data_IF_121419359570
#
_entry.id   IF_121419359570
#
_cell.length_a   1.000
_cell.length_b   1.000
_cell.length_c   1.000
_cell.angle_alpha   90.00
_cell.angle_beta   90.00
_cell.angle_gamma   90.00
#
_symmetry.space_group_name_H-M   'P 1'
#
loop_
_entity.id
_entity.type
_entity.pdbx_description
1 polymer ?
#
# COMPACT_ATOMS: atom_id res chain seq x y z
N UNK A 1 6.30 13.74 3.98
CA UNK A 1 4.60 13.23 3.98
C UNK A 1 4.64 12.35 2.62
N UNK A 2 3.83 11.29 2.53
CA UNK A 2 3.44 10.40 1.81
C UNK A 2 2.66 10.29 1.86
N UNK A 3 1.33 9.46 0.42
CA UNK A 3 0.74 9.61 0.26
C UNK A 3 0.71 7.76 -0.40
N UNK A 4 -0.15 7.15 -0.39
CA UNK A 4 -0.43 5.73 -0.67
C UNK A 4 -2.01 5.70 -1.06
N UNK A 5 -2.13 4.56 -2.22
CA UNK A 5 -3.58 4.22 -2.98
C UNK A 5 -3.47 2.98 -2.92
N UNK A 6 -4.49 2.39 -2.11
CA UNK A 6 -4.36 1.02 -2.53
C UNK A 6 -6.20 0.41 -2.97
N UNK A 7 -6.02 -0.61 -4.04
CA UNK A 7 -7.60 -1.11 -4.50
C UNK A 7 -7.14 -2.73 -4.45
N UNK A 8 -8.72 -3.30 -3.86
CA UNK A 8 -8.53 -4.55 -4.10
C UNK A 8 -10.44 -4.90 -4.56
N UNK A 9 -10.69 -6.01 -4.89
CA UNK A 9 -11.94 -6.61 -4.92
C UNK A 9 -11.87 -8.20 -4.81
N UNK A 10 -13.20 -8.75 -4.29
CA UNK A 10 -13.21 -9.65 -4.03
C UNK A 10 -14.89 -10.13 -4.21
N UNK A 11 -15.06 -11.52 -4.80
CA UNK A 11 -16.26 -12.34 -5.24
C UNK A 11 -16.84 -12.62 -4.04
N UNK A 12 -18.07 -12.66 -3.73
CA UNK A 12 -18.88 -12.90 -2.25
C UNK A 12 -19.47 -15.02 -3.12
N UNK A 13 -18.66 -15.47 -1.83
CA UNK A 13 -18.84 -17.15 -1.81
C UNK A 13 -19.88 -18.00 -1.03
N UNK A 14 -20.35 -18.77 -1.38
CA UNK A 14 -21.29 -19.18 -0.11
C UNK A 14 -20.54 -20.46 0.80
N UNK A 15 -20.43 -20.25 2.27
CA UNK A 15 -19.82 -21.20 3.11
C UNK A 15 -18.71 -20.37 4.17
N UNK A 16 -18.26 -18.89 3.74
CA UNK A 16 -17.44 -18.45 4.62
C UNK A 16 -17.67 -17.47 5.03
N UNK A 17 -17.39 -17.20 6.15
CA UNK A 17 -17.29 -15.96 6.87
C UNK A 17 -17.36 -14.67 6.30
N UNK A 18 -18.20 -13.42 6.61
CA UNK A 18 -17.83 -12.19 6.11
C UNK A 18 -17.32 -11.76 6.91
N UNK A 19 -15.71 -10.90 6.83
CA UNK A 19 -15.06 -10.13 7.35
C UNK A 19 -14.24 -8.47 6.53
N UNK A 20 -14.79 -7.67 7.32
CA UNK A 20 -14.11 -6.46 6.82
C UNK A 20 -13.70 -5.53 7.24
N UNK A 21 -12.38 -5.10 7.40
CA UNK A 21 -11.76 -4.15 8.12
C UNK A 21 -11.47 -5.12 9.46
N UNK A 22 -11.01 -6.60 9.27
CA UNK A 22 -11.02 -7.06 10.59
C UNK A 22 -12.47 -7.60 11.64
N UNK A 23 -13.48 -7.00 11.22
CA UNK A 23 -14.81 -7.48 11.75
C UNK A 23 -15.63 -8.58 10.98
N UNK A 24 -15.96 -9.53 11.87
CA UNK A 24 -16.91 -10.13 11.20
C UNK A 24 -18.32 -10.43 10.82
N UNK A 25 -18.85 -9.94 9.78
CA UNK A 25 -20.52 -9.37 9.90
C UNK A 25 -21.20 -10.00 9.64
N UNK A 26 -22.58 -10.42 10.00
CA UNK A 26 -23.79 -11.82 9.46
C UNK A 26 -24.05 -10.99 8.25
N UNK A 27 -23.75 -12.22 7.60
CA UNK A 27 -24.05 -12.27 5.82
C UNK A 27 -23.87 -13.76 5.40
N UNK A 28 -25.33 -14.20 4.77
CA UNK A 28 -25.19 -15.55 4.14
C UNK A 28 -23.33 -16.22 3.31
N UNK A 29 -23.03 -15.13 2.92
CA UNK A 29 -22.04 -15.12 1.99
C UNK A 29 -20.61 -14.60 2.63
N UNK A 30 -19.64 -14.28 2.57
CA UNK A 30 -18.17 -14.13 2.82
C UNK A 30 -17.44 -13.81 1.26
N UNK A 31 -16.13 -13.29 1.53
CA UNK A 31 -15.78 -12.73 0.30
C UNK A 31 -13.94 -13.98 -0.25
N UNK A 32 -14.52 -14.38 -0.76
CA UNK A 32 -13.80 -15.52 -1.35
C UNK A 32 -12.22 -14.30 -1.36
N UNK A 33 -11.20 -15.76 -1.68
CA UNK A 33 -9.80 -14.69 -1.06
C UNK A 33 -9.37 -15.79 -1.10
N UNK A 34 -7.54 -15.98 -0.92
CA UNK A 34 -6.64 -16.92 -0.74
C UNK A 34 -6.11 -16.86 0.54
N UNK A 35 -6.69 -15.66 1.45
CA UNK A 35 -6.38 -15.65 2.90
C UNK A 35 -7.74 -15.66 3.16
N UNK A 36 -8.28 -14.70 4.65
CA UNK A 36 -9.49 -14.86 5.08
C UNK A 36 -10.48 -14.03 4.05
N UNK A 37 -9.99 -13.16 3.12
CA UNK A 37 -10.80 -12.46 2.12
C UNK A 37 -11.14 -10.92 2.15
N UNK A 38 -10.87 -10.52 3.24
CA UNK A 38 -10.99 -9.06 3.96
C UNK A 38 -10.23 -8.09 3.28
N UNK A 39 -11.15 -7.61 2.18
CA UNK A 39 -10.99 -6.76 1.16
C UNK A 39 -10.19 -5.20 1.40
N UNK A 40 -11.01 -4.94 2.95
CA UNK A 40 -10.28 -3.09 2.90
C UNK A 40 -9.02 -3.61 3.37
N UNK A 41 -9.50 -4.49 4.88
CA UNK A 41 -7.66 -4.69 4.97
C UNK A 41 -6.78 -4.88 3.73
N UNK A 42 -6.56 -5.90 2.78
CA UNK A 42 -5.90 -5.88 1.63
C UNK A 42 -5.83 -4.52 1.31
N UNK A 43 -6.44 -3.92 0.57
CA UNK A 43 -6.49 -2.26 -0.04
C UNK A 43 -6.13 -1.56 1.27
N UNK A 44 -5.82 -1.52 2.62
CA UNK A 44 -5.28 -0.57 3.07
C UNK A 44 -3.57 -1.51 3.43
N UNK A 45 -3.56 -2.56 3.59
CA UNK A 45 -1.99 -2.76 3.04
C UNK A 45 -1.34 -2.69 1.95
N UNK A 46 -1.83 -2.66 0.94
CA UNK A 46 -1.82 -2.15 -0.39
C UNK A 46 -1.49 -0.33 -0.38
N UNK A 47 -2.17 -0.19 -0.23
CA UNK A 47 -2.28 1.76 -0.18
C UNK A 47 -0.93 2.12 0.96
N UNK A 48 -0.71 1.35 1.90
CA UNK A 48 1.11 1.52 2.73
C UNK A 48 1.81 1.22 2.21
N UNK A 49 2.21 -0.01 1.57
CA UNK A 49 3.06 -0.81 0.44
C UNK A 49 3.32 0.00 -0.71
N UNK A 50 2.64 1.01 -0.85
CA UNK A 50 2.76 2.04 -2.24
C UNK A 50 3.05 3.40 -1.84
N UNK A 51 2.75 3.81 -0.50
CA UNK A 51 3.49 5.20 0.41
C UNK A 51 4.74 4.62 0.06
N UNK A 52 5.21 3.68 0.45
CA UNK A 52 7.07 3.57 0.71
C UNK A 52 7.32 2.93 -0.45
N UNK A 53 6.93 2.75 -1.68
CA UNK A 53 7.18 2.41 -3.11
C UNK A 53 7.63 0.96 -2.86
N UNK A 54 7.38 0.45 -1.65
CA UNK A 54 7.67 -1.22 -2.05
C UNK A 54 6.32 -2.19 -2.93
N UNK A 55 6.59 -3.32 -2.96
CA UNK A 55 5.89 -4.09 -3.44
C UNK A 55 4.85 -4.70 -3.07
N UNK A 56 3.97 -4.84 -3.77
CA UNK A 56 2.16 -5.14 -3.55
C UNK A 56 1.84 -6.19 -2.21
N UNK A 57 0.76 -6.66 -1.88
CA UNK A 57 0.49 -7.95 -1.26
C UNK A 57 0.58 -8.99 -2.16
N UNK A 58 0.44 -8.94 -3.39
CA UNK A 58 0.47 -10.34 -3.98
C UNK A 58 1.97 -10.60 -4.28
N UNK A 59 3.04 -10.06 -4.50
CA UNK A 59 4.46 -10.50 -4.31
C UNK A 59 5.17 -10.64 -2.84
N UNK A 60 4.73 -10.08 -1.68
CA UNK A 60 4.77 -10.43 -0.57
C UNK A 60 4.42 -11.34 0.31
N UNK A 61 3.38 -11.91 -0.55
CA UNK A 61 2.40 -13.20 0.47
C UNK A 61 1.68 -13.76 -0.69
N UNK A 62 2.62 -14.29 -1.94
CA UNK A 62 2.13 -14.92 -3.02
C UNK A 62 1.22 -15.90 -2.63
N UNK A 63 -0.18 -15.80 -3.77
CA UNK A 63 -1.52 -16.85 -3.39
C UNK A 63 -1.03 -18.36 -3.70
N UNK A 64 0.51 -18.49 -4.10
CA UNK A 64 0.67 -19.44 -4.73
C UNK A 64 1.57 -20.57 -3.35
N UNK A 65 1.92 -19.57 -2.58
CA UNK A 65 2.52 -19.90 -0.93
C UNK A 65 1.41 -20.66 -0.01
N UNK A 66 1.37 -22.40 0.58
CA UNK A 66 0.06 -22.65 0.64
C UNK A 66 -0.06 -22.24 2.65
N UNK A 67 0.99 -21.51 3.31
CA UNK A 67 1.46 -20.55 4.61
C UNK A 67 0.19 -19.89 4.41
N UNK A 68 -0.53 -19.10 3.58
CA UNK A 68 -1.18 -17.81 3.48
C UNK A 68 -2.69 -18.18 3.47
N UNK A 69 -2.88 -19.56 3.00
CA UNK A 69 -4.16 -20.02 2.94
C UNK A 69 -4.79 -20.16 3.78
N UNK A 70 -5.77 -19.38 4.02
CA UNK A 70 -6.89 -18.71 5.10
C UNK A 70 -6.54 -18.17 6.37
N UNK A 71 -5.23 -17.64 5.98
CA UNK A 71 -4.63 -16.41 7.07
C UNK A 71 -5.11 -15.34 7.59
N UNK A 72 -5.23 -14.88 8.52
CA UNK A 72 -5.79 -13.60 9.04
C UNK A 72 -5.31 -12.55 8.15
N UNK A 73 -6.08 -11.38 7.34
CA UNK A 73 -5.43 -10.13 7.16
C UNK A 73 -4.34 -9.33 7.74
N UNK A 74 -5.25 -9.28 8.84
CA UNK A 74 -4.10 -8.66 10.16
C UNK A 74 -2.77 -8.88 10.14
N UNK A 75 -2.27 -10.16 9.80
CA UNK A 75 -0.82 -10.31 9.47
C UNK A 75 -0.31 -9.61 8.31
N UNK A 76 -0.73 -9.41 7.22
CA UNK A 76 -0.07 -8.82 5.64
C UNK A 76 -0.16 -7.66 6.44
N UNK A 77 -1.58 -6.83 6.82
CA UNK A 77 -1.48 -5.35 7.74
C UNK A 77 -0.33 -4.82 8.43
N UNK A 78 0.04 -6.06 9.34
CA UNK A 78 1.33 -5.88 10.49
C UNK A 78 2.51 -5.29 9.97
N UNK A 79 3.08 -6.15 8.79
CA UNK A 79 3.87 -6.56 8.02
C UNK A 79 4.32 -5.12 7.23
N UNK A 80 2.96 -5.02 6.82
CA UNK A 80 3.01 -3.47 5.68
C UNK A 80 3.41 -2.12 6.65
N UNK A 81 2.59 -2.03 7.63
CA UNK A 81 3.04 -1.63 9.26
C UNK A 81 4.24 -1.25 9.18
N UNK A 82 5.00 -2.49 9.98
CA UNK A 82 6.60 -2.81 10.45
C UNK A 82 7.02 -2.26 9.04
N UNK A 83 7.18 -2.40 7.97
CA UNK A 83 7.95 -1.58 6.95
C UNK A 83 7.82 -0.20 6.59
N UNK A 84 6.59 0.29 7.07
CA UNK A 84 6.13 1.56 6.95
C UNK A 84 7.31 2.21 7.80
N UNK A 85 7.47 1.50 9.03
CA UNK A 85 8.12 2.06 10.24
C UNK A 85 9.69 2.43 10.32
N UNK A 86 9.84 1.25 9.43
CA UNK A 86 11.20 1.19 9.27
C UNK A 86 11.58 2.16 8.01
N UNK A 87 11.21 2.57 7.71
CA UNK A 87 11.35 3.27 6.54
C UNK A 87 10.99 4.81 7.16
N UNK A 88 10.77 5.14 8.72
CA UNK A 88 11.37 6.50 9.55
C UNK A 88 9.45 6.76 9.07
N UNK A 89 8.27 6.16 8.44
CA UNK A 89 7.15 7.09 8.63
C UNK A 89 6.04 6.23 9.95
N UNK A 90 4.75 7.23 9.75
CA UNK A 90 3.83 6.51 10.64
C UNK A 90 2.81 7.19 9.79
N UNK A 91 1.34 6.41 10.20
CA UNK A 91 0.48 6.33 9.42
C UNK A 91 -0.24 8.20 10.23
N UNK A 92 -0.56 8.75 9.46
CA UNK A 92 -1.14 9.87 9.84
C UNK A 92 -3.04 9.91 10.25
N UNK A 93 -3.75 9.63 8.78
CA UNK A 93 -4.84 8.91 8.72
C UNK A 93 -5.01 8.26 7.18
N UNK A 94 -5.85 7.68 7.10
CA UNK A 94 -6.93 7.11 6.12
C UNK A 94 -8.34 7.11 5.77
N UNK A 95 -8.43 7.93 4.50
CA UNK A 95 -9.66 7.57 3.96
C UNK A 95 -10.12 6.55 3.20
N UNK A 96 -11.41 5.64 3.02
CA UNK A 96 -11.85 4.46 2.48
C UNK A 96 -13.20 4.30 1.73
N UNK A 97 -13.54 3.77 0.79
CA UNK A 97 -14.40 4.06 -0.33
C UNK A 97 -14.79 2.17 -0.09
N UNK A 98 -15.84 1.63 0.69
CA UNK A 98 -16.03 0.10 0.02
C UNK A 98 -17.87 0.53 -0.14
N UNK A 99 -17.68 -0.51 -1.83
CA UNK A 99 -18.64 -0.58 -2.53
C UNK A 99 -18.94 -2.12 -2.49
N UNK A 100 -20.53 -2.36 -2.25
CA UNK A 100 -20.71 -3.43 -2.14
C UNK A 100 -22.46 -3.55 -1.85
N UNK A 101 -23.37 -4.49 -2.66
CA UNK A 101 -24.63 -4.47 -2.58
C UNK A 101 -25.19 -4.45 -1.27
N UNK A 102 -24.81 -5.56 -0.59
CA UNK A 102 -24.63 -6.32 0.97
C UNK A 102 -23.92 -6.61 1.80
N UNK A 103 -23.98 -6.71 3.02
CA UNK A 103 -24.95 -6.09 3.72
C UNK A 103 -24.78 -4.69 3.78
N UNK A 104 -25.82 -3.87 4.93
CA UNK A 104 -25.50 -2.07 4.84
C UNK A 104 -24.25 -1.81 5.86
N UNK A 105 -23.25 -1.63 5.80
CA UNK A 105 -22.46 -0.84 6.47
C UNK A 105 -22.36 -0.47 7.46
N UNK A 106 -23.39 1.13 7.34
CA UNK A 106 -23.80 2.17 7.99
C UNK A 106 -23.82 1.14 10.12
N UNK A 107 -24.38 0.19 9.85
CA UNK A 107 -24.56 -0.21 11.32
C UNK A 107 -23.32 -0.98 11.70
N UNK A 108 -22.46 -1.28 11.22
CA UNK A 108 -21.34 -1.93 11.60
C UNK A 108 -20.18 -0.95 10.96
N UNK A 109 -20.12 0.34 10.95
CA UNK A 109 -19.13 1.44 10.60
C UNK A 109 -18.12 1.62 11.76
N UNK A 110 -18.79 1.93 13.23
CA UNK A 110 -18.21 2.28 14.28
C UNK A 110 -17.58 1.06 14.43
N UNK A 111 -17.69 -0.04 14.53
CA UNK A 111 -16.72 -1.00 14.80
C UNK A 111 -15.92 -1.26 13.83
N UNK A 112 -16.22 -1.32 12.62
CA UNK A 112 -14.86 -0.96 11.68
C UNK A 112 -14.03 -0.26 11.82
N UNK A 113 -14.42 1.06 11.71
CA UNK A 113 -13.61 2.07 11.99
C UNK A 113 -12.67 1.85 13.58
N UNK A 114 -13.27 1.04 14.29
CA UNK A 114 -12.58 1.46 15.53
C UNK A 114 -11.26 0.16 15.46
N UNK A 115 -11.68 -1.12 14.78
CA UNK A 115 -10.96 -2.15 14.54
C UNK A 115 -9.98 -1.77 13.84
N UNK A 116 -10.38 -0.79 13.06
CA UNK A 116 -8.78 -0.97 12.01
C UNK A 116 -7.79 0.36 12.51
N UNK A 117 -8.78 1.72 13.42
CA UNK A 117 -8.15 2.08 13.73
C UNK A 117 -6.86 1.62 14.99
N UNK A 118 -7.16 0.54 15.60
CA UNK A 118 -6.66 -0.46 16.52
C UNK A 118 -5.04 -1.12 15.69
N UNK A 119 -5.69 -1.63 14.77
CA UNK A 119 -4.98 -2.19 13.75
C UNK A 119 -3.84 -1.53 13.54
N UNK A 120 -4.22 0.14 12.79
CA UNK A 120 -3.07 0.99 12.59
C UNK A 120 -2.12 1.88 13.69
N UNK A 121 -2.80 1.54 15.03
CA UNK A 121 -2.32 2.39 15.99
C UNK A 121 -2.38 3.58 16.04
N UNK A 122 -3.93 4.23 15.49
CA UNK A 122 -4.54 5.52 15.11
C UNK A 122 -5.50 6.10 15.86
N UNK A 123 -5.57 7.36 16.05
CA UNK A 123 -7.18 7.44 16.32
C UNK A 123 -7.96 7.16 15.45
N UNK A 124 -9.27 6.65 15.79
CA UNK A 124 -10.70 6.76 15.53
C UNK A 124 -11.27 7.77 14.37
N UNK A 125 -11.38 8.81 15.02
CA UNK A 125 -11.50 9.89 14.31
C UNK A 125 -10.15 10.39 12.78
N UNK A 126 -9.14 9.55 13.03
CA UNK A 126 -8.27 9.62 11.12
C UNK A 126 -8.63 8.63 10.64
N UNK A 127 -9.82 7.54 11.09
CA UNK A 127 -10.35 6.70 10.26
C UNK A 127 -11.85 6.87 9.29
N UNK A 128 -11.19 7.44 7.90
CA UNK A 128 -12.33 7.51 7.23
C UNK A 128 -13.03 6.23 6.15
N UNK A 129 -14.45 6.04 6.55
CA UNK A 129 -15.04 4.77 5.78
C UNK A 129 -16.35 5.47 4.83
N UNK A 130 -16.56 5.16 4.40
CA UNK A 130 -17.68 5.51 3.63
C UNK A 130 -17.49 4.26 2.35
N UNK A 131 -19.13 4.19 2.66
CA UNK A 131 -19.90 2.68 2.01
C UNK A 131 -21.11 3.06 0.92
N UNK A 132 -20.95 2.32 -0.42
CA UNK A 132 -21.41 2.58 -1.60
C UNK A 132 -22.17 1.53 -1.70
N UNK A 133 -23.43 1.92 -2.53
CA UNK A 133 -23.76 0.69 -3.14
C UNK A 133 -23.23 0.66 -4.77
N UNK A 134 -23.17 -0.72 -5.22
CA UNK A 134 -23.06 -0.57 -7.03
C UNK A 134 -23.57 0.35 -8.06
N UNK A 135 -24.33 0.59 -7.55
CA UNK A 135 -25.91 1.75 -8.49
C UNK A 135 -25.53 0.99 -10.57
N UNK A 136 -25.86 -0.33 -9.90
CA UNK A 136 -26.20 -0.56 -11.61
C UNK A 136 -24.45 -1.16 -12.15
N UNK A 137 -23.80 -1.48 -11.16
CA UNK A 137 -22.59 -1.47 -12.55
C UNK A 137 -22.07 -2.98 -11.88
N UNK A 138 -23.15 -3.78 -12.17
CA UNK A 138 -23.20 -5.25 -12.15
C UNK A 138 -21.99 -6.23 -10.90
N UNK A 139 -21.85 -5.49 -9.78
CA UNK A 139 -21.39 -5.63 -8.45
C UNK A 139 -21.94 -6.16 -7.36
N UNK A 140 -23.10 -6.61 -7.75
CA UNK A 140 -24.04 -7.56 -7.17
C UNK A 140 -22.76 -8.57 -6.08
N UNK A 141 -22.55 -9.45 -6.55
CA UNK A 141 -21.80 -10.25 -6.37
C UNK A 141 -20.04 -9.83 -5.84
N UNK A 142 -19.64 -8.69 -5.38
CA UNK A 142 -18.19 -8.34 -5.19
C UNK A 142 -18.46 -7.54 -4.17
N UNK A 143 -17.53 -7.44 -3.83
CA UNK A 143 -17.00 -6.08 -2.32
C UNK A 143 -15.84 -5.55 -3.39
N UNK A 144 -15.72 -4.47 -3.40
CA UNK A 144 -14.60 -3.69 -3.64
C UNK A 144 -14.11 -2.22 -3.00
N UNK A 145 -12.98 -2.21 -2.82
CA UNK A 145 -11.98 -1.57 -1.72
C UNK A 145 -11.18 -0.60 -2.00
N UNK A 146 -11.25 1.09 -2.19
CA UNK A 146 -10.77 1.77 -2.44
C UNK A 146 -10.21 2.26 -1.03
N UNK A 147 -8.32 2.94 -1.09
CA UNK A 147 -8.32 3.41 0.48
C UNK A 147 -7.28 4.10 -0.38
N UNK A 148 -6.89 5.41 0.39
CA UNK A 148 -5.48 6.68 0.99
C UNK A 148 -5.25 6.92 1.83
N UNK A 149 -3.94 6.55 2.18
CA UNK A 149 -3.25 6.45 3.08
C UNK A 149 -2.54 7.59 3.21
N UNK A 150 -3.06 8.27 3.86
CA UNK A 150 -1.45 9.57 4.23
C UNK A 150 -0.29 9.45 5.67
N UNK A 151 0.58 9.01 5.19
CA UNK A 151 1.78 8.88 6.20
C UNK A 151 2.76 10.38 6.35
N UNK A 152 3.04 10.38 7.75
CA UNK A 152 3.87 11.58 8.08
C UNK A 152 5.14 10.65 8.61
N UNK A 153 6.07 11.35 8.60
CA UNK A 153 7.84 11.09 8.77
C UNK A 153 7.50 11.46 10.12
N UNK A 154 8.50 9.95 11.20
CA UNK A 154 8.42 10.32 12.35
C UNK A 154 9.36 10.90 12.64
N UNK A 155 9.31 11.85 13.59
CA UNK A 155 10.63 13.07 14.36
C UNK A 155 11.90 12.35 14.96
N UNK A 156 12.01 10.71 14.83
CA UNK A 156 13.34 10.28 14.87
C UNK A 156 14.39 10.27 14.03
N UNK A 157 13.96 10.89 12.53
CA UNK A 157 14.92 10.12 11.36
C UNK A 157 15.40 11.56 10.55
N UNK A 158 16.34 11.99 11.91
CA UNK A 158 17.34 13.56 11.43
C UNK A 158 18.69 12.82 11.26
N UNK A 159 18.84 11.58 10.49
CA UNK A 159 20.30 11.15 10.18
C UNK A 159 20.06 10.56 8.47
N UNK A 160 19.41 11.21 7.51
CA UNK A 160 19.85 10.82 6.13
C UNK A 160 21.50 11.46 6.25
N UNK A 161 22.37 10.84 6.18
CA UNK A 161 23.87 10.64 6.10
C UNK A 161 23.62 11.51 4.17
N UNK A 162 24.63 12.60 4.19
CA UNK A 162 24.58 13.53 3.15
C UNK A 162 24.96 12.55 2.48
N UNK A 163 24.35 12.64 1.06
CA UNK A 163 24.91 12.01 -0.18
C UNK A 163 26.70 12.30 -0.33
N UNK A 164 26.99 11.26 -1.07
CA UNK A 164 28.93 11.73 -1.21
C UNK A 164 29.04 12.27 -2.42
N UNK A 165 29.33 13.75 -2.04
CA UNK A 165 29.57 14.50 -2.81
C UNK A 165 30.45 13.89 -4.11
N UNK A 166 29.80 14.54 -5.15
CA UNK A 166 30.61 13.53 -6.30
C UNK A 166 31.68 14.67 -6.79
N UNK A 167 33.18 14.46 -6.29
CA UNK A 167 34.30 14.92 -6.31
C UNK A 167 34.47 15.15 -8.11
N UNK A 168 33.87 15.90 -8.89
CA UNK A 168 34.34 16.35 -9.83
C UNK A 168 36.18 16.57 -9.97
N UNK A 169 36.72 15.02 -10.96
CA UNK A 169 38.38 15.79 -11.36
C UNK A 169 38.23 16.79 -12.09
N UNK A 170 39.01 18.06 -11.53
CA UNK A 170 39.01 19.17 -12.92
C UNK A 170 40.54 18.26 -13.56
N UNK A 171 39.94 18.02 -14.74
CA UNK A 171 41.10 17.64 -15.63
C UNK A 171 42.12 18.90 -15.62
N UNK A 172 43.46 18.36 -15.74
CA UNK A 172 44.55 19.15 -16.07
C UNK A 172 44.78 19.12 -17.28
N UNK A 173 44.52 20.31 -18.23
CA UNK A 173 45.02 20.69 -19.61
C UNK A 173 46.01 20.41 -19.64
N UNK A 174 47.05 19.85 -20.32
CA UNK A 174 48.31 19.73 -20.55
C UNK A 174 48.14 20.36 -21.73
N UNK A 175 49.17 21.31 -21.85
CA UNK A 175 48.89 22.01 -23.50
C UNK A 175 49.79 21.38 -24.34
N UNK A 176 49.32 20.54 -25.35
CA UNK A 176 50.06 20.45 -26.42
C UNK A 176 50.52 21.30 -27.46
N UNK A 177 52.25 21.44 -27.43
CA UNK A 177 52.61 22.26 -28.58
C UNK A 177 52.73 21.73 -29.51
N UNK A 178 52.24 22.76 -30.72
CA UNK A 178 52.43 22.33 -32.26
C UNK A 178 53.27 22.86 -33.19
N UNK A 179 54.12 21.38 -33.08
CA UNK A 179 55.55 21.66 -34.15
C UNK A 179 55.01 22.04 -35.35
N UNK A 180 55.80 22.79 -36.48
CA UNK A 180 55.70 22.75 -37.75
C UNK A 180 55.42 21.67 -38.29
N UNK A 181 54.46 21.30 -39.27
CA UNK A 181 54.36 20.35 -40.86
C UNK A 181 55.18 20.89 -41.58
N UNK A 182 56.19 20.25 -42.26
CA UNK A 182 56.78 20.74 -43.94
C UNK A 182 56.26 19.48 -45.07
N UNK A 183 55.89 20.73 -45.75
CA UNK A 183 55.27 19.99 -46.88
C UNK A 183 55.95 18.94 -48.00
N UNK A 184 56.62 17.73 -48.34
CA UNK A 184 56.80 17.42 -49.12
C UNK A 184 55.83 16.79 -50.48
N UNK A 185 56.09 17.48 -51.29
CA UNK A 185 55.85 17.23 -52.83
C UNK A 185 56.47 16.06 -53.04
N UNK A 186 56.10 15.28 -54.02
CA UNK A 186 56.59 14.22 -55.41
C UNK A 186 55.41 12.60 -54.97
N UNK A 187 55.30 12.92 -56.53
CA UNK A 187 55.24 12.31 -57.85
C UNK A 187 53.82 11.64 -58.41
#
# INVERSE_FOLDING_TARGET
MRIGYGFDSHEFRAGIPLKIGGVELPHAKGLGGHSDGDVLLHAITDALLGAIAAPDIGVLFPPSDPKWKGADSAVFLREALDRVARSGYRVSNIDSSLILAAPKIGPHSADIRGRVAKLLGIDCSCVGLKAKTPEGLNLENAAVAHVVVLLEQTSLSTKIPASPKVREKRGTRTGNNAGPIKNKKKR
#
